data_IF_917006323234
#
_entry.id   IF_917006323234
#
_cell.length_a   1.000
_cell.length_b   1.000
_cell.length_c   1.000
_cell.angle_alpha   90.00
_cell.angle_beta   90.00
_cell.angle_gamma   90.00
#
_symmetry.space_group_name_H-M   'P 1'
#
loop_
_entity.id
_entity.type
_entity.pdbx_description
1 polymer ?
#
# COMPACT_ATOMS: atom_id res chain seq x y z
N UNK A 1 -36.21 6.77 -14.99
CA UNK A 1 -35.32 6.74 -13.33
C UNK A 1 -34.26 5.42 -13.13
N UNK A 2 -32.83 5.59 -13.76
CA UNK A 2 -32.03 4.31 -13.29
C UNK A 2 -31.69 4.52 -11.54
N UNK A 3 -31.79 4.09 -10.49
CA UNK A 3 -31.49 3.85 -9.36
C UNK A 3 -30.34 3.33 -9.45
N UNK A 4 -29.12 4.41 -9.14
CA UNK A 4 -28.55 4.38 -7.64
C UNK A 4 -28.19 3.13 -7.07
N UNK A 5 -27.89 2.08 -7.41
CA UNK A 5 -27.36 0.65 -6.85
C UNK A 5 -25.82 0.78 -6.76
N UNK A 6 -25.04 1.85 -7.20
CA UNK A 6 -23.50 1.66 -7.58
C UNK A 6 -22.75 1.97 -6.36
N UNK A 7 -23.49 3.01 -5.52
CA UNK A 7 -23.02 3.68 -4.69
C UNK A 7 -22.39 2.88 -2.87
N UNK A 8 -23.48 1.80 -2.87
CA UNK A 8 -23.81 1.19 -1.35
C UNK A 8 -21.77 -0.54 -2.15
N UNK A 9 -21.77 -0.56 -2.58
CA UNK A 9 -20.98 -1.90 -2.64
C UNK A 9 -19.87 -1.07 -2.78
N UNK A 10 -19.47 -0.29 -3.13
CA UNK A 10 -18.18 0.26 -3.68
C UNK A 10 -18.23 0.94 -2.18
N UNK A 11 -18.72 1.31 -1.50
CA UNK A 11 -18.36 2.00 0.05
C UNK A 11 -18.03 0.82 1.04
N UNK A 12 -19.05 -0.82 0.83
CA UNK A 12 -18.23 -1.32 1.60
C UNK A 12 -17.17 -1.96 1.04
N UNK A 13 -16.51 -2.41 0.22
CA UNK A 13 -15.44 -2.77 -0.67
C UNK A 13 -14.38 -1.99 0.29
N UNK A 14 -14.58 -0.64 0.24
CA UNK A 14 -13.59 0.47 1.14
C UNK A 14 -13.03 0.76 2.60
N UNK A 15 -14.67 0.06 2.95
CA UNK A 15 -14.48 -0.51 4.46
C UNK A 15 -13.35 -2.06 4.49
N UNK A 16 -13.61 -3.10 4.09
CA UNK A 16 -13.05 -4.32 4.47
C UNK A 16 -11.38 -4.28 4.24
N UNK A 17 -11.08 -4.53 5.25
CA UNK A 17 -9.61 -4.82 5.38
C UNK A 17 -9.18 -5.85 4.10
N UNK A 18 -8.40 -5.62 3.57
CA UNK A 18 -7.55 -7.24 2.73
C UNK A 18 -6.34 -7.25 3.51
N UNK A 19 -6.14 -8.83 2.97
CA UNK A 19 -5.19 -9.72 3.73
C UNK A 19 -3.99 -9.59 2.89
N UNK A 20 -2.58 -9.73 3.05
CA UNK A 20 -1.71 -9.91 2.42
C UNK A 20 -1.79 -11.31 1.79
N UNK A 21 -2.69 -12.49 2.36
CA UNK A 21 -2.80 -13.46 1.40
C UNK A 21 -3.81 -14.10 0.28
N UNK A 22 -4.52 -12.42 0.28
CA UNK A 22 -5.38 -11.95 -0.83
C UNK A 22 -5.06 -11.08 -2.10
N UNK A 23 -3.63 -11.22 -1.20
CA UNK A 23 -3.27 -9.41 -2.60
C UNK A 23 -3.27 -10.55 -3.91
N UNK A 24 -3.47 -10.14 -5.06
CA UNK A 24 -3.31 -9.98 -6.65
C UNK A 24 -2.46 -9.47 -7.21
N UNK A 25 -1.51 -9.72 -7.97
CA UNK A 25 -0.84 -9.52 -8.71
C UNK A 25 -0.88 -8.22 -9.79
N UNK A 26 -0.57 -7.21 -9.83
CA UNK A 26 -1.56 -6.16 -10.60
C UNK A 26 -2.34 -5.57 -10.51
N UNK A 27 -3.28 -5.35 -9.33
CA UNK A 27 -4.49 -5.29 -8.90
C UNK A 27 -4.53 -3.94 -8.22
N UNK A 28 -5.70 -3.29 -7.51
CA UNK A 28 -5.97 -2.52 -6.80
C UNK A 28 -6.01 -3.10 -5.12
N UNK A 29 -5.38 -2.30 -4.65
CA UNK A 29 -5.58 -2.22 -2.71
C UNK A 29 -6.79 -1.80 -2.18
N UNK A 30 -7.88 -1.97 -1.91
CA UNK A 30 -8.99 -0.74 -1.60
C UNK A 30 -8.09 -0.64 -0.05
N UNK A 31 -8.26 -1.32 0.95
CA UNK A 31 -7.36 -0.95 1.78
C UNK A 31 -6.65 -1.95 2.47
N UNK A 32 -5.33 -2.02 2.88
CA UNK A 32 -4.34 -2.67 3.54
C UNK A 32 -3.71 -2.45 4.74
N UNK A 33 -3.44 -3.16 6.18
CA UNK A 33 -2.83 -2.51 7.79
C UNK A 33 -1.92 -3.95 7.44
N UNK A 34 -0.84 -2.92 7.84
CA UNK A 34 0.45 -3.62 7.91
C UNK A 34 1.53 -3.08 8.90
N UNK A 35 1.77 -4.65 9.61
CA UNK A 35 3.10 -3.94 10.61
C UNK A 35 4.49 -3.88 9.65
N UNK A 36 5.51 -2.53 10.14
CA UNK A 36 6.57 -2.47 9.09
C UNK A 36 7.71 -3.19 10.05
N UNK A 37 8.00 -3.98 9.78
CA UNK A 37 9.23 -4.96 9.66
C UNK A 37 10.44 -4.34 9.49
N UNK A 38 10.83 -3.76 8.51
CA UNK A 38 12.17 -3.12 7.84
C UNK A 38 11.72 -1.99 7.28
N UNK A 39 12.67 -0.91 7.22
CA UNK A 39 12.63 0.16 6.07
C UNK A 39 14.11 0.45 5.28
N UNK A 40 14.32 0.44 4.76
CA UNK A 40 15.24 0.24 3.56
C UNK A 40 15.63 1.88 3.12
N UNK A 41 17.30 2.07 2.83
CA UNK A 41 17.94 3.40 2.59
C UNK A 41 16.40 4.01 1.65
N UNK A 42 16.98 5.27 1.89
CA UNK A 42 16.14 5.89 0.45
C UNK A 42 17.14 6.28 -0.94
N UNK A 43 16.62 6.00 -2.12
CA UNK A 43 17.10 5.91 -3.08
C UNK A 43 16.44 7.06 -4.48
N UNK A 44 16.65 7.42 -4.94
CA UNK A 44 16.09 7.95 -6.61
C UNK A 44 15.74 7.15 -7.43
N UNK A 45 14.65 7.58 -8.01
CA UNK A 45 14.01 6.52 -9.16
C UNK A 45 14.13 7.70 -10.33
N UNK A 46 14.21 7.77 -11.80
CA UNK A 46 14.10 7.92 -12.72
C UNK A 46 13.16 7.37 -13.76
N UNK A 47 11.95 7.56 -14.00
CA UNK A 47 11.05 6.81 -15.05
C UNK A 47 10.60 8.41 -15.96
N UNK A 48 9.77 7.73 -17.01
CA UNK A 48 8.85 8.60 -17.48
C UNK A 48 7.30 9.01 -16.87
N UNK A 49 7.40 8.54 -15.81
CA UNK A 49 6.17 8.25 -15.31
C UNK A 49 6.39 8.88 -13.38
N UNK A 50 7.65 9.13 -12.91
CA UNK A 50 7.81 9.98 -12.30
C UNK A 50 9.74 9.63 -11.96
N UNK A 51 10.02 11.09 -11.10
CA UNK A 51 11.07 11.34 -10.80
C UNK A 51 11.22 11.53 -9.29
N UNK A 52 11.97 11.00 -8.25
CA UNK A 52 11.77 11.49 -7.28
C UNK A 52 12.59 10.36 -5.83
N UNK A 53 12.44 10.71 -4.67
CA UNK A 53 12.88 9.62 -3.37
C UNK A 53 11.94 8.72 -3.33
N UNK A 54 12.05 7.16 -3.66
CA UNK A 54 11.54 5.72 -3.01
C UNK A 54 12.21 4.98 -1.83
N UNK A 55 11.97 4.31 -1.30
CA UNK A 55 12.07 3.53 -0.49
C UNK A 55 11.06 2.44 -0.13
N UNK A 56 12.31 1.06 0.07
CA UNK A 56 11.57 0.11 0.16
C UNK A 56 11.53 -0.47 1.84
N UNK A 57 10.45 -0.98 1.77
CA UNK A 57 9.73 -1.71 3.10
C UNK A 57 9.44 -2.55 3.25
N UNK A 58 9.16 -3.48 4.41
CA UNK A 58 9.18 -4.97 4.15
C UNK A 58 7.30 -5.45 5.51
N UNK A 59 6.74 -4.94 5.09
CA UNK A 59 5.19 -4.81 5.90
C UNK A 59 4.31 -6.50 6.12
N UNK A 60 3.89 -6.64 7.38
CA UNK A 60 3.73 -7.84 7.67
C UNK A 60 2.30 -7.73 8.31
N UNK A 61 1.52 -8.46 8.14
CA UNK A 61 -0.15 -9.06 8.75
C UNK A 61 -0.05 -10.00 9.35
N UNK A 62 -1.03 -10.92 9.71
CA UNK A 62 -1.61 -12.05 10.15
C UNK A 62 -1.21 -13.65 9.29
N UNK A 63 -1.22 -13.06 7.85
CA UNK A 63 -1.30 -13.96 6.67
C UNK A 63 -0.38 -13.78 6.16
N UNK A 64 0.91 -12.90 6.50
CA UNK A 64 1.88 -12.98 5.43
C UNK A 64 2.89 -11.75 5.47
N UNK A 65 3.72 -11.65 4.56
CA UNK A 65 4.97 -10.94 4.60
C UNK A 65 4.85 -10.53 3.24
N UNK A 66 4.80 -8.99 2.82
CA UNK A 66 4.59 -7.54 1.60
C UNK A 66 5.60 -6.92 1.69
N UNK A 67 5.87 -6.86 0.36
CA UNK A 67 6.70 -5.70 0.16
C UNK A 67 6.05 -4.11 0.37
N UNK A 68 6.49 -3.28 0.55
CA UNK A 68 6.12 -1.74 0.39
C UNK A 68 7.01 -1.23 -0.15
N UNK A 69 6.69 -0.38 -0.84
CA UNK A 69 6.95 1.12 -1.96
C UNK A 69 6.89 2.52 -0.78
N UNK A 70 7.03 3.00 -0.41
CA UNK A 70 7.11 4.27 0.17
C UNK A 70 7.82 5.53 -0.62
N UNK A 71 7.07 6.76 -0.72
CA UNK A 71 7.42 7.38 -2.02
C UNK A 71 7.54 8.90 -0.82
N UNK A 72 8.52 9.45 -1.64
CA UNK A 72 8.55 10.99 -1.17
C UNK A 72 8.80 11.04 0.08
N UNK A 73 7.92 11.78 0.79
CA UNK A 73 7.18 12.13 2.72
C UNK A 73 7.07 11.64 3.04
N UNK A 74 6.32 10.22 2.53
CA UNK A 74 6.24 8.99 3.37
C UNK A 74 7.12 8.33 3.90
N UNK A 75 8.57 8.16 3.48
CA UNK A 75 9.76 7.50 3.72
C UNK A 75 9.77 8.37 4.83
N UNK A 76 10.00 9.84 5.11
CA UNK A 76 10.42 10.10 6.40
C UNK A 76 9.48 10.33 7.52
N UNK A 77 8.35 9.87 7.39
CA UNK A 77 7.46 9.83 8.21
C UNK A 77 6.92 8.34 8.95
N UNK A 78 7.29 7.50 8.31
CA UNK A 78 7.35 6.00 9.15
C UNK A 78 8.40 5.59 9.66
N UNK A 79 8.13 4.47 10.80
CA UNK A 79 9.70 3.63 11.59
C UNK A 79 9.05 2.44 11.23
N UNK A 80 10.33 1.68 11.69
CA UNK A 80 10.17 0.29 11.93
C UNK A 80 9.41 0.29 13.16
N UNK A 81 8.49 -0.62 13.27
CA UNK A 81 7.07 -0.67 14.16
C UNK A 81 6.40 -0.24 13.67
N UNK A 82 6.11 0.49 13.59
CA UNK A 82 4.87 1.73 13.22
C UNK A 82 3.68 0.63 12.18
N UNK A 83 2.74 1.28 12.52
CA UNK A 83 1.46 0.00 11.56
C UNK A 83 0.32 0.77 10.96
N UNK A 84 0.69 0.36 9.38
CA UNK A 84 0.30 1.92 8.39
C UNK A 84 -1.05 1.09 7.77
N UNK A 85 -1.62 1.64 7.40
CA UNK A 85 -2.88 1.87 6.57
C UNK A 85 -2.79 2.34 5.56
N UNK A 86 -3.06 1.78 4.82
CA UNK A 86 -3.20 1.94 2.76
C UNK A 86 -3.88 1.98 2.33
N UNK A 87 -5.11 2.98 2.09
CA UNK A 87 -6.08 2.90 0.95
C UNK A 87 -6.03 3.46 -0.05
N UNK A 88 -7.02 2.81 -1.04
CA UNK A 88 -6.88 3.31 -2.64
C UNK A 88 -5.84 2.87 -2.99
N UNK A 89 -4.45 1.43 -2.38
CA UNK A 89 -3.37 1.09 -3.35
C UNK A 89 -3.33 0.68 -4.37
N UNK A 90 -2.16 0.19 -4.76
CA UNK A 90 -2.14 -0.78 -5.85
C UNK A 90 -1.02 -2.06 -5.35
N UNK A 91 -1.19 -2.99 -5.67
CA UNK A 91 -0.62 -4.50 -5.94
C UNK A 91 0.55 -4.49 -7.03
N UNK A 92 1.80 -4.72 -7.00
CA UNK A 92 2.71 -5.41 -8.07
C UNK A 92 3.36 -6.52 -7.52
N UNK A 93 3.87 -6.80 -8.95
CA UNK A 93 4.78 -7.88 -8.81
C UNK A 93 6.09 -7.42 -9.42
N UNK A 94 6.90 -7.76 -8.38
CA UNK A 94 8.15 -7.14 -8.78
C UNK A 94 9.10 -8.49 -8.17
N UNK A 95 10.46 -9.23 -9.43
CA UNK A 95 10.62 -10.33 -9.23
C UNK A 95 10.24 -11.68 -9.05
N UNK A 96 9.23 -11.54 -9.09
CA UNK A 96 8.58 -12.47 -8.16
C UNK A 96 7.41 -12.34 -6.90
N UNK A 97 8.21 -10.97 -6.03
CA UNK A 97 7.54 -10.79 -4.79
C UNK A 97 6.23 -9.56 -5.38
N UNK A 98 5.45 -9.77 -3.89
CA UNK A 98 4.19 -9.07 -4.17
C UNK A 98 4.33 -7.53 -3.57
N UNK A 99 4.30 -6.50 -3.73
CA UNK A 99 4.79 -5.19 -3.46
C UNK A 99 3.31 -4.58 -3.71
N UNK A 100 2.84 -3.69 -2.10
CA UNK A 100 1.91 -2.71 -2.19
C UNK A 100 2.85 -0.91 -2.30
N UNK A 101 1.74 -0.40 -2.78
CA UNK A 101 1.71 1.08 -2.58
C UNK A 101 0.92 2.17 -2.61
N UNK A 102 1.03 3.51 -2.29
CA UNK A 102 -0.27 4.37 -2.43
C UNK A 102 -0.89 4.45 -3.82
N UNK A 103 -0.05 4.08 -4.51
CA UNK A 103 -0.18 4.18 -6.09
C UNK A 103 -0.71 5.48 -6.52
N UNK A 104 -1.12 6.33 -7.43
CA UNK A 104 -1.35 7.69 -7.87
C UNK A 104 -2.02 8.11 -7.34
N UNK A 105 -3.15 7.79 -6.36
CA UNK A 105 -4.43 7.93 -5.74
C UNK A 105 -4.55 7.60 -4.07
N UNK A 106 -3.72 6.51 -3.93
CA UNK A 106 -4.08 6.36 -2.50
C UNK A 106 -3.30 7.23 -1.52
N UNK A 107 -3.82 6.89 -0.15
CA UNK A 107 -3.39 7.21 0.97
C UNK A 107 -2.51 6.39 1.88
N UNK A 108 -1.96 6.78 2.78
CA UNK A 108 -1.12 6.26 3.77
C UNK A 108 -1.20 6.95 5.31
N UNK A 109 -1.59 6.50 6.17
CA UNK A 109 -1.83 6.66 7.30
C UNK A 109 -0.96 6.08 8.46
N UNK A 110 -0.26 6.36 9.26
CA UNK A 110 0.22 5.43 10.40
C UNK A 110 -1.51 5.42 11.29
N UNK A 111 -1.51 4.54 11.91
CA UNK A 111 -2.58 3.98 12.95
C UNK A 111 -2.15 3.92 14.33
N UNK A 112 -0.66 3.36 14.53
CA UNK A 112 -0.22 3.20 15.78
C UNK A 112 1.52 2.98 15.99
N UNK A 113 2.45 3.00 16.80
CA UNK A 113 3.58 2.97 16.74
C UNK A 113 3.69 2.09 18.63
#
# INVERSE_FOLDING_TARGET
MRQSKSTHRAKKTQAYRQKVSELVADSPVHRIELVLLRVYPRRMVYSDQYVGPVAAACGRDETGIVGVVLWNEQIEKVKVGDVLRIESGWCRSRNGELVVSTGKNGTMQILHR
#
